data_IF_442394178380
#
_entry.id   IF_442394178380
#
_cell.length_a   1.000
_cell.length_b   1.000
_cell.length_c   1.000
_cell.angle_alpha   90.00
_cell.angle_beta   90.00
_cell.angle_gamma   90.00
#
_symmetry.space_group_name_H-M   'P 1'
#
loop_
_entity.id
_entity.type
_entity.pdbx_description
1 polymer ?
#
# COMPACT_ATOMS: atom_id res chain seq x y z
N UNK A 1 -3.94 -14.43 -24.70
CA UNK A 1 -2.29 -13.89 -25.24
C UNK A 1 -1.59 -13.98 -23.54
N UNK A 2 -0.41 -14.57 -23.49
CA UNK A 2 0.43 -14.68 -22.27
C UNK A 2 0.69 -12.69 -21.92
N UNK A 3 1.23 -12.76 -20.33
CA UNK A 3 1.49 -11.34 -19.92
C UNK A 3 2.72 -11.05 -20.39
N UNK A 4 3.55 -12.25 -20.64
CA UNK A 4 4.85 -11.94 -21.29
C UNK A 4 5.16 -11.70 -22.28
N UNK A 5 4.76 -11.76 -23.64
CA UNK A 5 4.31 -11.31 -25.00
C UNK A 5 3.90 -9.96 -24.96
N UNK A 6 3.12 -9.93 -23.89
CA UNK A 6 2.31 -8.37 -23.63
C UNK A 6 3.56 -7.52 -23.24
N UNK A 7 4.39 -7.72 -22.19
CA UNK A 7 5.23 -7.47 -21.77
C UNK A 7 6.94 -7.17 -22.56
N UNK A 8 6.73 -7.94 -24.05
CA UNK A 8 7.94 -7.73 -24.63
C UNK A 8 7.49 -7.09 -25.58
N UNK A 9 5.72 -6.89 -26.03
CA UNK A 9 5.66 -5.57 -26.96
C UNK A 9 5.71 -4.45 -26.15
N UNK A 10 4.87 -4.13 -24.84
CA UNK A 10 5.09 -2.78 -24.06
C UNK A 10 6.10 -2.49 -23.70
N UNK A 11 7.24 -2.72 -23.58
CA UNK A 11 8.84 -2.75 -22.46
C UNK A 11 9.25 -1.43 -23.43
N UNK A 12 8.98 -1.62 -24.89
CA UNK A 12 10.00 -0.43 -25.31
C UNK A 12 9.14 0.60 -25.82
N UNK A 13 8.32 0.36 -26.09
CA UNK A 13 7.18 1.62 -26.86
C UNK A 13 5.74 1.54 -26.46
N UNK A 14 5.47 2.43 -25.52
CA UNK A 14 4.08 2.64 -24.88
C UNK A 14 4.31 4.08 -24.20
N UNK A 15 3.08 4.46 -24.51
CA UNK A 15 2.45 6.02 -24.49
C UNK A 15 2.11 6.07 -23.07
N UNK A 16 1.76 5.30 -22.24
CA UNK A 16 2.76 5.69 -20.64
C UNK A 16 4.07 5.75 -20.69
N UNK A 17 4.77 5.16 -20.85
CA UNK A 17 5.83 5.58 -20.23
C UNK A 17 6.97 6.76 -20.42
N UNK A 18 7.36 7.34 -19.47
CA UNK A 18 8.30 8.55 -18.86
C UNK A 18 9.66 8.82 -18.69
N UNK A 19 9.99 8.82 -19.88
CA UNK A 19 11.75 8.85 -19.47
C UNK A 19 12.23 10.59 -19.46
N UNK A 20 12.14 10.65 -18.42
CA UNK A 20 12.73 12.35 -17.64
C UNK A 20 14.34 12.42 -17.57
N UNK A 21 14.36 11.68 -17.27
CA UNK A 21 16.18 11.28 -16.37
C UNK A 21 17.15 10.40 -17.15
N UNK A 22 17.86 10.79 -18.46
CA UNK A 22 18.51 10.20 -18.85
C UNK A 22 19.72 8.75 -18.35
N UNK A 23 19.78 8.92 -17.45
CA UNK A 23 20.43 7.69 -16.20
C UNK A 23 19.60 7.20 -15.39
N UNK A 24 18.07 7.61 -15.17
CA UNK A 24 17.43 7.72 -13.99
C UNK A 24 16.07 6.09 -14.22
N UNK A 25 15.81 5.81 -13.38
CA UNK A 25 14.84 5.04 -13.24
C UNK A 25 13.36 5.51 -14.24
N UNK A 26 13.04 4.67 -15.15
CA UNK A 26 11.68 4.77 -16.37
C UNK A 26 10.46 4.69 -15.24
N UNK A 27 9.54 5.46 -15.62
CA UNK A 27 8.33 5.96 -15.17
C UNK A 27 7.10 5.23 -15.69
N UNK A 28 5.89 4.62 -15.60
CA UNK A 28 5.15 4.47 -16.41
C UNK A 28 3.63 5.05 -15.24
N UNK A 29 2.76 5.58 -16.06
CA UNK A 29 1.69 6.63 -15.93
C UNK A 29 0.51 5.62 -15.69
N UNK A 30 0.73 4.38 -16.37
CA UNK A 30 -0.04 2.74 -16.66
C UNK A 30 -1.44 2.70 -15.16
N UNK A 31 -2.41 2.68 -15.35
CA UNK A 31 -3.30 2.45 -14.85
C UNK A 31 -3.47 1.11 -13.79
N UNK A 32 -3.40 1.22 -12.80
CA UNK A 32 -2.85 -0.42 -11.92
C UNK A 32 -1.52 -0.90 -11.59
N UNK A 33 -1.03 0.49 -12.06
CA UNK A 33 0.33 0.04 -11.42
C UNK A 33 0.74 0.86 -10.19
N UNK A 34 1.49 0.48 -9.37
CA UNK A 34 1.75 0.55 -7.77
C UNK A 34 2.46 1.37 -6.82
N UNK A 35 3.84 1.55 -8.34
CA UNK A 35 4.88 2.51 -7.73
C UNK A 35 5.44 3.34 -8.96
N UNK A 36 4.58 2.90 -10.00
CA UNK A 36 4.77 3.95 -11.17
C UNK A 36 6.28 3.61 -11.66
N UNK A 37 6.50 2.52 -11.57
CA UNK A 37 7.87 2.03 -12.08
C UNK A 37 7.62 1.35 -13.81
N UNK A 38 8.19 1.71 -14.62
CA UNK A 38 7.94 1.04 -15.71
C UNK A 38 8.84 -0.68 -15.74
N UNK A 39 8.19 -1.79 -15.01
CA UNK A 39 8.43 -3.01 -14.72
C UNK A 39 7.42 -3.82 -14.33
N UNK A 40 7.79 -5.06 -15.08
CA UNK A 40 6.90 -6.28 -15.50
C UNK A 40 5.86 -6.58 -14.56
N UNK A 41 6.49 -6.50 -13.42
CA UNK A 41 6.16 -6.75 -11.95
C UNK A 41 4.86 -5.90 -11.39
N UNK A 42 5.02 -4.60 -12.05
CA UNK A 42 4.15 -3.79 -10.99
C UNK A 42 2.74 -3.33 -12.67
N UNK A 43 3.10 -3.62 -13.56
CA UNK A 43 2.57 -3.00 -15.22
C UNK A 43 1.23 -3.58 -14.23
N UNK A 44 -0.14 -2.54 -15.13
CA UNK A 44 -1.54 -2.71 -14.91
C UNK A 44 -1.87 -3.47 -16.26
N UNK A 45 -1.12 -3.08 -17.63
CA UNK A 45 -1.79 -3.81 -18.56
C UNK A 45 -1.16 -5.08 -19.40
N UNK A 46 0.21 -5.75 -18.45
CA UNK A 46 0.77 -6.67 -18.80
C UNK A 46 0.00 -8.06 -17.54
N UNK A 47 0.12 -7.67 -16.88
CA UNK A 47 -0.40 -8.74 -15.22
C UNK A 47 -2.41 -9.00 -15.76
N UNK A 48 -1.91 -10.07 -15.14
CA UNK A 48 -3.75 -10.41 -15.44
C UNK A 48 -4.42 -10.15 -14.24
N UNK A 49 -3.64 -10.34 -13.14
CA UNK A 49 -4.04 -9.78 -11.88
C UNK A 49 -3.47 -8.41 -11.24
N UNK A 50 -3.99 -7.84 -11.35
CA UNK A 50 -4.12 -6.00 -10.95
C UNK A 50 -5.21 -5.59 -9.58
N UNK A 51 -4.24 -4.72 -9.40
CA UNK A 51 -4.52 -3.73 -7.63
C UNK A 51 -4.30 -2.73 -8.44
N UNK A 52 -5.33 -1.58 -8.54
CA UNK A 52 -5.42 -0.22 -8.96
C UNK A 52 -6.22 0.42 -7.70
N UNK A 53 -5.36 1.28 -7.25
CA UNK A 53 -5.67 2.17 -5.72
C UNK A 53 -5.58 3.74 -6.41
N UNK A 54 -7.21 4.31 -6.92
CA UNK A 54 -7.55 5.63 -7.35
C UNK A 54 -8.21 6.57 -6.01
N UNK A 55 -7.75 7.88 -6.18
CA UNK A 55 -8.36 8.77 -5.12
C UNK A 55 -9.73 8.93 -5.69
N UNK A 56 -10.74 8.82 -5.22
CA UNK A 56 -12.09 9.37 -5.43
C UNK A 56 -12.93 10.10 -4.69
N UNK A 57 -13.95 11.26 -4.86
CA UNK A 57 -14.72 12.27 -4.07
C UNK A 57 -15.10 11.21 -3.21
N UNK A 58 -15.61 9.87 -3.18
CA UNK A 58 -16.12 8.98 -2.21
C UNK A 58 -14.71 8.18 -1.04
N UNK A 59 -13.81 8.88 -1.17
CA UNK A 59 -12.89 8.18 -0.50
C UNK A 59 -11.78 7.35 -1.14
N UNK A 60 -10.84 6.64 -1.12
CA UNK A 60 -10.25 5.97 -1.73
C UNK A 60 -10.19 4.63 -2.44
N UNK A 61 -10.38 4.30 -3.16
CA UNK A 61 -10.96 3.15 -4.15
C UNK A 61 -9.87 2.39 -4.56
N UNK A 62 -9.82 1.09 -4.02
CA UNK A 62 -9.32 0.10 -4.56
C UNK A 62 -9.40 -0.84 -5.16
N UNK A 63 -9.41 -0.78 -6.74
CA UNK A 63 -10.61 -1.94 -8.00
C UNK A 63 -9.40 -3.01 -8.14
N UNK A 64 -9.71 -4.41 -8.08
CA UNK A 64 -8.99 -5.23 -8.43
C UNK A 64 -9.97 -6.86 -9.15
N UNK A 65 -9.01 -7.29 -10.41
CA UNK A 65 -9.83 -8.36 -10.90
C UNK A 65 -10.50 -9.24 -10.51
N UNK A 66 -11.87 -9.70 -10.68
CA UNK A 66 -12.84 -10.70 -10.20
C UNK A 66 -11.44 -12.53 -10.48
N UNK A 67 -11.63 -13.03 -9.47
CA UNK A 67 -11.45 -14.78 -10.13
C UNK A 67 -12.25 -14.60 -11.37
N UNK A 68 -11.66 -15.52 -12.22
CA UNK A 68 -12.52 -15.90 -13.60
C UNK A 68 -13.38 -14.94 -14.78
N UNK A 69 -12.61 -13.71 -14.62
CA UNK A 69 -13.36 -12.87 -15.63
C UNK A 69 -13.09 -13.02 -16.61
N UNK A 70 -13.79 -12.86 -17.19
CA UNK A 70 -13.47 -12.94 -19.05
C UNK A 70 -12.39 -11.58 -18.83
N UNK A 71 -11.30 -12.11 -20.24
CA UNK A 71 -10.65 -11.11 -20.54
C UNK A 71 -10.63 -10.15 -21.22
N UNK A 72 -12.16 -10.32 -22.22
CA UNK A 72 -12.76 -9.52 -23.15
C UNK A 72 -13.47 -8.58 -22.13
N UNK A 73 -13.79 -8.83 -20.68
CA UNK A 73 -14.80 -7.79 -20.35
C UNK A 73 -14.11 -7.03 -19.27
N UNK A 74 -14.05 -6.09 -19.60
CA UNK A 74 -13.57 -4.37 -19.16
C UNK A 74 -14.01 -3.98 -17.67
N UNK A 75 -15.24 -3.67 -17.67
CA UNK A 75 -15.85 -2.83 -16.40
C UNK A 75 -16.23 -3.62 -15.51
N UNK A 76 -17.16 -4.93 -15.99
CA UNK A 76 -17.63 -5.86 -15.39
C UNK A 76 -16.65 -6.93 -14.65
N UNK A 77 -15.43 -6.95 -14.75
CA UNK A 77 -14.27 -7.85 -14.05
C UNK A 77 -13.93 -7.73 -13.19
N UNK A 78 -13.66 -5.71 -12.89
CA UNK A 78 -13.66 -5.35 -11.53
C UNK A 78 -13.98 -5.17 -10.56
N UNK A 79 -13.75 -5.36 -9.26
CA UNK A 79 -14.35 -5.77 -8.42
C UNK A 79 -13.70 -4.30 -6.91
N UNK A 80 -14.22 -3.70 -6.20
CA UNK A 80 -13.63 -2.30 -5.67
C UNK A 80 -14.07 -2.67 -4.17
N UNK A 81 -13.03 -2.50 -3.34
CA UNK A 81 -13.17 -1.76 -2.44
C UNK A 81 -13.02 -0.11 -1.96
N UNK A 82 -13.76 0.04 -0.54
CA UNK A 82 -13.96 1.18 -0.44
C UNK A 82 -13.23 1.61 0.90
N UNK A 83 -12.03 2.65 0.79
CA UNK A 83 -11.90 3.27 2.01
C UNK A 83 -12.31 4.98 2.08
N UNK A 84 -13.53 5.18 3.31
CA UNK A 84 -14.00 5.68 3.60
C UNK A 84 -13.10 7.37 3.62
N UNK A 85 -13.88 8.13 3.54
CA UNK A 85 -13.30 9.72 3.52
C UNK A 85 -12.93 9.57 5.24
N UNK A 86 -11.75 10.46 5.62
CA UNK A 86 -11.73 10.75 6.99
C UNK A 86 -11.21 9.69 7.73
N UNK A 87 -11.12 8.42 7.43
CA UNK A 87 -10.84 6.64 7.90
C UNK A 87 -9.06 7.07 8.21
N UNK A 88 -9.02 6.69 9.27
CA UNK A 88 -7.52 6.61 10.18
C UNK A 88 -7.21 5.48 9.29
N UNK A 89 -5.36 5.84 9.97
CA UNK A 89 -4.57 5.04 8.77
C UNK A 89 -4.65 3.80 9.38
N UNK A 90 -4.99 3.41 10.62
CA UNK A 90 -4.71 1.89 11.09
C UNK A 90 -6.51 1.21 9.99
N UNK A 91 -7.71 1.80 10.01
CA UNK A 91 -8.98 0.92 9.16
C UNK A 91 -7.85 1.29 7.84
N UNK A 92 -7.71 2.27 6.77
CA UNK A 92 -7.58 2.01 5.56
C UNK A 92 -6.38 0.98 5.31
N UNK A 93 -4.86 0.78 6.28
CA UNK A 93 -4.31 -0.60 6.14
C UNK A 93 -4.99 -1.72 6.17
N UNK A 94 -5.93 -2.02 7.00
CA UNK A 94 -7.22 -2.95 7.45
C UNK A 94 -7.89 -3.23 6.10
N UNK A 95 -7.90 -2.22 5.32
CA UNK A 95 -8.87 -2.64 4.10
C UNK A 95 -7.54 -3.09 3.36
N UNK A 96 -7.01 -2.38 2.54
CA UNK A 96 -6.07 -2.75 2.39
C UNK A 96 -5.30 -4.29 2.48
N UNK A 97 -5.16 -4.82 3.44
CA UNK A 97 -4.99 -5.92 3.67
C UNK A 97 -6.30 -6.89 3.25
N UNK A 98 -6.66 -6.84 2.81
CA UNK A 98 -7.67 -7.64 2.83
C UNK A 98 -7.18 -8.92 1.22
N UNK A 99 -6.85 -7.92 0.72
CA UNK A 99 -6.21 -8.59 -0.59
C UNK A 99 -5.37 -9.95 -0.42
N UNK A 100 -4.06 -8.98 0.53
CA UNK A 100 -3.11 -9.92 0.86
C UNK A 100 -3.90 -11.68 1.78
N UNK A 101 -4.13 -10.95 2.90
CA UNK A 101 -5.13 -11.99 3.41
C UNK A 101 -5.65 -12.95 2.39
N UNK A 102 -6.31 -12.84 1.55
CA UNK A 102 -6.64 -13.66 0.27
C UNK A 102 -5.89 -14.07 -0.52
N UNK A 103 -4.50 -13.98 -0.25
CA UNK A 103 -3.26 -14.69 -1.12
C UNK A 103 -3.61 -14.19 -2.73
N UNK A 104 -3.87 -12.84 -3.03
CA UNK A 104 -4.69 -12.44 -4.33
C UNK A 104 -3.39 -11.97 -4.92
N UNK A 105 -1.94 -11.43 -4.92
CA UNK A 105 -0.68 -11.22 -5.17
C UNK A 105 0.03 -11.38 -4.32
N UNK A 106 1.11 -12.23 -4.04
CA UNK A 106 1.81 -12.75 -2.87
C UNK A 106 3.00 -11.94 -3.38
N UNK A 107 3.19 -11.73 -4.92
CA UNK A 107 5.01 -10.87 -5.42
C UNK A 107 4.74 -9.76 -4.62
N UNK A 108 3.72 -9.39 -4.51
CA UNK A 108 3.54 -7.29 -4.59
C UNK A 108 3.75 -7.25 -2.38
N UNK A 109 4.08 -8.15 -1.77
CA UNK A 109 4.03 -7.99 -0.48
C UNK A 109 5.68 -8.19 -0.41
N UNK A 110 5.96 -7.10 0.49
CA UNK A 110 7.41 -6.96 1.18
C UNK A 110 8.05 -8.62 1.48
N UNK A 111 9.56 -8.89 1.00
CA UNK A 111 9.83 -10.02 1.29
C UNK A 111 10.16 -10.00 3.21
N UNK A 112 10.27 -11.25 3.06
CA UNK A 112 10.16 -11.18 4.84
C UNK A 112 11.64 -10.87 5.31
N UNK A 113 12.59 -11.22 4.47
CA UNK A 113 13.99 -10.58 4.83
C UNK A 113 14.24 -8.80 4.95
N UNK A 114 13.16 -8.19 3.71
CA UNK A 114 13.45 -7.09 3.50
C UNK A 114 12.62 -6.42 5.07
N UNK A 115 11.88 -6.96 5.21
CA UNK A 115 10.89 -6.58 6.68
C UNK A 115 12.46 -6.74 7.66
N UNK A 116 12.87 -7.74 7.95
CA UNK A 116 13.75 -7.48 8.54
C UNK A 116 14.76 -6.56 8.89
N UNK A 117 15.16 -6.38 7.68
CA UNK A 117 16.24 -5.34 7.15
C UNK A 117 15.76 -3.96 7.62
N UNK A 118 14.77 -3.80 7.00
CA UNK A 118 14.28 -2.40 7.66
C UNK A 118 13.65 -2.36 9.24
N UNK A 119 13.29 -3.44 9.94
CA UNK A 119 13.28 -2.82 11.59
C UNK A 119 14.30 -3.07 12.22
N UNK A 120 15.95 -3.49 11.63
CA UNK A 120 16.96 -3.89 12.14
C UNK A 120 17.64 -2.25 12.28
N UNK A 121 17.46 -1.83 10.97
CA UNK A 121 17.43 -0.10 10.54
C UNK A 121 16.68 0.95 11.81
N UNK A 122 15.45 -0.11 11.72
CA UNK A 122 14.67 1.39 12.68
C UNK A 122 14.60 0.83 14.25
N UNK A 123 15.66 0.43 14.81
CA UNK A 123 16.29 -0.14 15.80
C UNK A 123 15.36 -1.03 17.33
N UNK A 124 14.35 -1.84 15.77
CA UNK A 124 12.95 -2.12 16.68
C UNK A 124 13.27 -3.38 17.31
N UNK A 125 14.96 -4.63 17.13
CA UNK A 125 15.62 -5.62 17.50
C UNK A 125 15.92 -6.12 18.77
N UNK A 126 15.42 -5.33 19.77
CA UNK A 126 15.75 -5.64 21.28
C UNK A 126 13.74 -5.31 21.85
N UNK A 127 12.88 -4.99 21.61
CA UNK A 127 11.65 -4.88 21.87
C UNK A 127 10.94 -6.14 21.57
N UNK A 128 10.88 -6.36 20.35
CA UNK A 128 10.44 -7.51 19.38
C UNK A 128 11.42 -8.78 20.08
N UNK A 129 12.03 -9.13 20.63
CA UNK A 129 12.39 -10.19 21.17
C UNK A 129 11.95 -10.34 22.68
N UNK A 130 12.15 -9.26 23.34
CA UNK A 130 11.27 -9.79 24.78
C UNK A 130 9.63 -9.91 24.41
N UNK A 131 9.14 -9.52 23.37
CA UNK A 131 7.66 -9.53 23.06
C UNK A 131 7.38 -11.37 22.73
N UNK A 132 8.32 -11.79 21.75
CA UNK A 132 8.31 -13.09 21.38
C UNK A 132 8.89 -13.93 22.50
N UNK A 133 9.53 -14.17 23.27
CA UNK A 133 9.58 -14.84 24.44
C UNK A 133 8.70 -14.78 25.86
N UNK A 134 8.23 -14.15 25.76
CA UNK A 134 7.21 -13.79 26.82
C UNK A 134 5.64 -13.27 26.56
N UNK A 135 4.88 -14.54 25.86
CA UNK A 135 3.65 -14.75 25.66
C UNK A 135 3.47 -15.96 27.37
N UNK A 136 3.20 -15.06 28.29
CA UNK A 136 2.37 -15.51 29.14
C UNK A 136 0.74 -16.10 28.44
N UNK A 137 0.25 -17.21 28.46
CA UNK A 137 -0.93 -17.57 28.10
C UNK A 137 -1.94 -16.80 29.25
N UNK A 138 -3.08 -16.37 28.90
CA UNK A 138 -3.81 -15.70 29.42
C UNK A 138 -5.26 -16.59 29.50
N UNK A 139 -5.71 -17.66 30.71
CA UNK A 139 -6.50 -18.86 30.67
C UNK A 139 -8.11 -18.17 30.86
N UNK A 140 -8.65 -17.96 29.85
CA UNK A 140 -10.17 -17.28 30.35
C UNK A 140 -10.93 -18.65 30.76
N UNK A 141 -12.15 -18.55 31.96
CA UNK A 141 -12.30 -19.24 32.36
C UNK A 141 -14.02 -20.14 31.54
N UNK A 142 -14.08 -19.29 30.42
CA UNK A 142 -15.19 -20.00 29.42
C UNK A 142 -14.77 -19.93 28.28
N UNK A 143 -14.35 -21.85 27.60
CA UNK A 143 -13.98 -21.85 26.67
C UNK A 143 -13.03 -21.60 25.46
N UNK A 144 -12.49 -22.71 25.06
CA UNK A 144 -10.90 -21.70 24.13
C UNK A 144 -11.59 -21.04 23.32
N UNK A 145 -11.93 -19.63 23.38
CA UNK A 145 -11.68 -19.20 21.66
C UNK A 145 -10.14 -19.18 21.62
N UNK A 146 -9.37 -19.45 19.99
CA UNK A 146 -8.86 -19.13 20.14
C UNK A 146 -8.47 -17.78 18.84
N UNK A 147 -8.34 -16.96 20.19
CA UNK A 147 -8.46 -15.44 19.21
C UNK A 147 -6.76 -15.81 18.69
N UNK A 148 -6.50 -15.64 17.52
CA UNK A 148 -5.03 -15.80 16.60
C UNK A 148 -5.53 -14.45 16.20
N UNK A 149 -4.60 -13.28 17.62
CA UNK A 149 -3.86 -12.05 16.99
C UNK A 149 -3.41 -12.07 16.15
N UNK A 150 -3.92 -11.46 14.52
CA UNK A 150 -3.70 -11.91 13.63
C UNK A 150 -1.95 -11.29 13.41
N UNK A 151 -1.68 -12.49 12.92
CA UNK A 151 0.15 -12.28 12.48
C UNK A 151 -0.24 -10.71 11.54
N UNK A 152 0.45 -9.25 11.87
CA UNK A 152 0.32 -8.17 10.97
C UNK A 152 0.53 -8.34 9.60
N UNK A 153 -0.74 -8.69 9.14
CA UNK A 153 -0.33 -9.75 7.93
C UNK A 153 0.20 -9.26 7.14
N UNK A 154 1.10 -9.63 6.53
CA UNK A 154 2.22 -9.26 5.29
C UNK A 154 1.39 -8.73 3.64
N UNK A 155 1.38 -7.24 4.31
CA UNK A 155 0.50 -6.21 3.65
C UNK A 155 1.55 -5.93 1.94
N UNK A 156 0.58 -5.90 1.34
CA UNK A 156 0.94 -5.62 0.02
C UNK A 156 1.81 -3.93 0.29
N UNK A 157 2.98 -3.71 0.14
CA UNK A 157 3.71 -2.82 0.81
C UNK A 157 3.94 -1.95 0.01
N UNK A 158 3.40 -1.90 -1.21
CA UNK A 158 3.64 -0.87 -2.55
C UNK A 158 2.06 -0.43 -2.30
N UNK A 159 0.81 -1.11 -2.39
CA UNK A 159 -0.50 -0.63 -2.20
C UNK A 159 -0.95 0.38 -1.18
N UNK A 160 -0.57 -0.11 0.37
CA UNK A 160 -0.32 0.70 1.80
C UNK A 160 0.44 1.47 1.23
N UNK A 161 1.45 1.46 0.96
CA UNK A 161 2.47 3.07 0.52
C UNK A 161 1.51 4.18 -0.35
N UNK A 162 0.88 4.04 -1.13
CA UNK A 162 -0.07 4.11 -2.04
C UNK A 162 -1.51 5.04 -1.27
N UNK A 163 -1.98 4.42 -0.65
CA UNK A 163 -3.07 4.36 0.55
C UNK A 163 -2.64 5.78 1.03
N UNK A 164 -1.86 5.32 1.70
CA UNK A 164 -1.20 6.54 2.68
C UNK A 164 -0.64 7.27 2.34
N UNK A 165 0.01 7.68 0.91
CA UNK A 165 0.39 8.61 0.41
C UNK A 165 -1.11 9.69 -0.08
N UNK A 166 -1.74 8.87 -0.75
CA UNK A 166 -3.04 9.73 -0.62
C UNK A 166 -4.03 10.22 0.82
N UNK A 167 -3.88 9.21 1.56
CA UNK A 167 -4.65 10.11 2.77
C UNK A 167 -3.56 11.46 3.18
N UNK A 168 -2.10 11.11 3.17
CA UNK A 168 -1.31 12.07 3.56
C UNK A 168 -1.94 13.56 2.58
N UNK A 169 -1.82 13.28 1.48
CA UNK A 169 -1.82 13.89 0.39
C UNK A 169 -3.24 15.20 0.43
N UNK A 170 -4.21 14.10 1.29
CA UNK A 170 -6.07 14.92 1.61
C UNK A 170 -5.87 15.55 2.94
N UNK A 171 -4.35 15.43 3.88
CA UNK A 171 -4.50 16.30 5.15
C UNK A 171 -4.00 17.72 4.60
N UNK A 172 -4.90 18.11 5.11
CA UNK A 172 -3.98 19.52 5.11
C UNK A 172 -3.24 19.97 5.90
N UNK A 173 -2.22 20.56 5.46
CA UNK A 173 -1.09 21.24 6.17
C UNK A 173 -1.00 21.88 7.39
N UNK A 174 -1.97 21.88 8.74
CA UNK A 174 -1.86 22.29 9.73
C UNK A 174 -1.02 23.96 10.06
N UNK A 175 -1.73 24.73 10.15
CA UNK A 175 -1.32 25.97 10.11
C UNK A 175 0.21 26.25 11.34
N UNK A 176 0.99 26.86 10.53
CA UNK A 176 2.04 26.62 11.52
C UNK A 176 1.51 27.86 13.12
N UNK A 177 1.60 27.20 14.06
CA UNK A 177 0.78 27.73 15.55
C UNK A 177 1.95 29.49 14.81
N UNK A 178 1.14 30.20 15.62
CA UNK A 178 1.41 31.76 15.37
C UNK A 178 2.61 31.45 16.10
N UNK A 179 3.80 32.24 15.97
CA UNK A 179 4.94 32.50 16.33
C UNK A 179 4.79 33.33 17.32
N UNK A 180 5.12 32.88 19.16
CA UNK A 180 5.57 33.15 20.18
C UNK A 180 6.04 34.60 20.15
N UNK A 181 5.78 35.56 20.33
CA UNK A 181 6.55 36.58 20.92
C UNK A 181 7.43 36.03 22.04
N UNK A 182 9.03 36.16 21.94
CA UNK A 182 9.48 36.24 23.35
C UNK A 182 10.68 36.97 23.36
N UNK A 183 10.65 37.64 24.91
CA UNK A 183 11.68 38.51 25.00
C UNK A 183 11.17 39.89 25.14
N UNK A 184 12.15 40.68 25.07
CA UNK A 184 11.97 42.44 24.70
C UNK A 184 10.91 43.10 24.09
N UNK A 185 11.00 41.90 22.96
CA UNK A 185 9.60 42.25 21.87
C UNK A 185 8.36 41.91 22.25
N UNK A 186 8.49 41.77 23.22
CA UNK A 186 6.97 41.44 23.70
C UNK A 186 6.25 42.51 25.20
N UNK A 187 7.34 43.37 25.37
CA UNK A 187 7.38 44.27 26.33
C UNK A 187 6.72 45.87 25.51
N UNK A 188 6.89 45.73 24.24
CA UNK A 188 6.98 46.95 23.25
C UNK A 188 5.33 47.17 22.49
N UNK A 189 4.96 45.81 22.36
CA UNK A 189 3.28 45.91 21.73
C UNK A 189 2.30 46.07 22.86
#
# INVERSE_FOLDING_TARGET
MSGDLQWLLLRKSNSFTVKRVPEGPVFSKEPGNLTNLHSWKYSGLANEKTIAVQDTESGIKIAYRKKGASPHAVRSSYSTLVVRPRSGGRRAAGVTAQLAKRGYRPDLRASPLDRRKALRKLGVDMLCKIAWLEWRPIKSPSGTRHVAIGSRSMLDAAALARVSALIAAKREKKAAPPKKVRGKKAKTA
#
